data_IF_229300776664
#
_entry.id   IF_229300776664
#
_cell.length_a   1.000
_cell.length_b   1.000
_cell.length_c   1.000
_cell.angle_alpha   90.00
_cell.angle_beta   90.00
_cell.angle_gamma   90.00
#
_symmetry.space_group_name_H-M   'P 1'
#
loop_
_entity.id
_entity.type
_entity.pdbx_description
1 polymer ?
#
# COMPACT_ATOMS: atom_id res chain seq x y z
N UNK A 1 29.73 3.04 -16.68
CA UNK A 1 29.00 2.18 -15.34
C UNK A 1 27.84 2.44 -15.67
N UNK A 2 26.73 1.90 -15.85
CA UNK A 2 25.24 2.19 -14.94
C UNK A 2 24.04 1.99 -15.89
N UNK A 3 23.97 1.04 -16.82
CA UNK A 3 22.77 1.56 -18.53
C UNK A 3 21.76 0.26 -17.61
N UNK A 4 22.20 -0.63 -16.47
CA UNK A 4 21.48 -1.93 -16.01
C UNK A 4 20.35 -1.29 -14.93
N UNK A 5 20.70 0.20 -14.39
CA UNK A 5 19.64 0.16 -12.95
C UNK A 5 18.28 0.72 -14.11
N UNK A 6 18.49 1.11 -14.40
CA UNK A 6 17.29 1.81 -15.16
C UNK A 6 15.94 1.16 -15.87
N UNK A 7 16.58 -0.11 -16.58
CA UNK A 7 15.72 -0.83 -16.91
C UNK A 7 14.70 -1.49 -15.88
N UNK A 8 15.66 -2.32 -14.84
CA UNK A 8 14.91 -2.96 -13.82
C UNK A 8 14.01 -2.31 -12.89
N UNK A 9 14.10 -0.68 -12.68
CA UNK A 9 13.06 0.17 -12.00
C UNK A 9 11.61 0.22 -12.67
N UNK A 10 11.76 0.32 -13.91
CA UNK A 10 10.15 0.22 -14.37
C UNK A 10 9.49 -1.20 -13.79
N UNK A 11 9.96 -2.20 -13.94
CA UNK A 11 9.17 -3.30 -13.82
C UNK A 11 8.91 -3.25 -12.18
N UNK A 12 9.32 -2.68 -11.39
CA UNK A 12 8.92 -3.30 -9.87
C UNK A 12 8.07 -1.57 -9.63
N UNK A 13 8.09 -0.35 -10.77
CA UNK A 13 6.91 0.89 -9.88
C UNK A 13 5.63 0.51 -10.67
N UNK A 14 5.71 -0.44 -11.65
CA UNK A 14 4.19 -1.09 -12.35
C UNK A 14 4.08 -1.83 -11.43
N UNK A 15 4.53 -2.75 -10.99
CA UNK A 15 4.36 -3.80 -9.75
C UNK A 15 4.07 -3.48 -8.79
N UNK A 16 4.20 -2.39 -8.09
CA UNK A 16 4.00 -1.50 -7.12
C UNK A 16 2.66 -0.78 -7.04
N UNK A 17 2.73 -0.25 -8.29
CA UNK A 17 1.02 0.46 -8.43
C UNK A 17 0.10 -0.47 -8.65
N UNK A 18 0.16 -1.57 -9.56
CA UNK A 18 -0.80 -2.57 -9.81
C UNK A 18 -1.46 -3.33 -8.37
N UNK A 19 -0.03 -3.40 -7.47
CA UNK A 19 -0.43 -3.80 -6.20
C UNK A 19 -1.01 -2.64 -5.10
N UNK A 20 -0.78 -1.48 -5.27
CA UNK A 20 -1.38 -0.10 -4.63
C UNK A 20 -3.08 0.09 -4.98
N UNK A 21 -3.22 -0.07 -6.40
CA UNK A 21 -4.47 -0.27 -7.18
C UNK A 21 -5.32 -1.11 -6.75
N UNK A 22 -4.72 -2.58 -6.16
CA UNK A 22 -5.42 -3.55 -5.75
C UNK A 22 -6.19 -3.21 -4.62
N UNK A 23 -4.73 -3.34 -3.63
CA UNK A 23 -5.27 -2.28 -1.71
C UNK A 23 -6.08 -1.86 -2.04
N UNK A 24 -6.40 -0.55 -2.79
CA UNK A 24 -7.22 0.53 -2.71
C UNK A 24 -8.87 -0.16 -3.05
N UNK A 25 -8.90 -1.06 -3.73
CA UNK A 25 -9.76 -1.64 -4.10
C UNK A 25 -10.51 -2.85 -2.93
N UNK A 26 -9.76 -3.61 -2.60
CA UNK A 26 -9.96 -4.40 -1.25
C UNK A 26 -10.48 -4.02 0.16
N UNK A 27 -9.56 -2.97 0.41
CA UNK A 27 -9.96 -2.34 1.34
C UNK A 27 -11.28 -0.42 1.20
N UNK A 28 -11.89 -0.71 -0.03
CA UNK A 28 -12.43 0.59 -0.34
C UNK A 28 -12.24 1.41 0.08
N UNK A 29 -10.85 2.10 -0.10
CA UNK A 29 -9.74 3.18 0.54
C UNK A 29 -8.87 3.67 -0.01
N UNK A 30 -8.59 5.06 -0.53
CA UNK A 30 -7.71 5.61 -1.26
C UNK A 30 -6.21 5.17 -0.19
N UNK A 31 -5.32 5.00 -1.57
CA UNK A 31 -4.16 4.69 -0.92
C UNK A 31 -3.13 5.24 -1.69
N UNK A 32 -1.81 5.55 -0.63
CA UNK A 32 -0.79 6.16 -1.48
C UNK A 32 0.42 5.50 -0.99
N UNK A 33 1.67 5.98 -1.79
CA UNK A 33 3.17 5.25 -2.21
C UNK A 33 3.50 6.27 -2.60
N UNK A 34 5.25 6.07 -2.48
CA UNK A 34 5.59 5.48 -0.96
C UNK A 34 4.96 6.43 -0.10
N UNK A 35 5.13 6.13 1.29
CA UNK A 35 4.59 6.21 2.32
C UNK A 35 5.86 6.80 3.51
N UNK A 36 6.19 8.21 3.88
CA UNK A 36 7.48 8.37 4.80
C UNK A 36 8.71 8.08 4.07
N UNK A 37 9.05 8.09 2.73
CA UNK A 37 10.43 7.47 2.25
C UNK A 37 10.19 6.16 2.26
N UNK A 38 9.67 4.87 2.99
CA UNK A 38 9.77 3.68 3.13
C UNK A 38 8.69 3.17 1.99
N UNK A 39 8.96 1.35 1.59
CA UNK A 39 8.14 0.88 1.03
C UNK A 39 6.86 0.61 1.60
N UNK A 40 6.10 1.21 1.75
CA UNK A 40 4.79 1.32 2.88
C UNK A 40 3.62 1.85 2.18
N UNK A 41 2.57 1.43 1.90
CA UNK A 41 1.43 2.01 1.62
C UNK A 41 0.29 2.72 2.94
N UNK A 42 0.04 4.13 2.66
CA UNK A 42 -0.57 4.29 3.90
C UNK A 42 -2.17 4.86 2.75
N UNK A 43 -3.25 4.41 4.24
CA UNK A 43 -4.42 4.81 3.54
C UNK A 43 -4.89 6.19 4.06
N UNK A 44 -5.98 6.63 3.67
CA UNK A 44 -7.05 7.84 3.98
C UNK A 44 -6.93 7.40 5.42
N UNK A 45 -7.43 6.83 5.62
CA UNK A 45 -7.56 6.14 7.37
C UNK A 45 -6.49 5.90 8.24
N UNK A 46 -5.01 6.83 7.43
CA UNK A 46 -3.87 6.50 8.33
C UNK A 46 -3.06 5.17 8.91
N UNK A 47 -4.14 3.65 8.23
CA UNK A 47 -3.32 2.47 8.31
C UNK A 47 -2.56 2.41 7.49
N UNK A 48 -1.05 1.97 7.99
CA UNK A 48 -0.08 1.40 6.95
C UNK A 48 0.21 -0.03 6.70
N UNK A 49 0.46 -0.44 5.51
CA UNK A 49 -0.11 -1.46 4.78
C UNK A 49 1.62 -1.53 4.38
N UNK A 50 2.57 -2.25 4.86
CA UNK A 50 4.02 -2.50 4.35
C UNK A 50 3.77 -3.53 2.98
N UNK A 51 4.96 -2.85 2.18
CA UNK A 51 4.88 -4.00 0.79
C UNK A 51 4.93 -5.45 1.24
N UNK A 52 5.67 -5.70 1.53
CA UNK A 52 5.86 -7.52 2.18
C UNK A 52 4.49 -7.73 2.73
N UNK A 53 3.62 -7.20 3.10
CA UNK A 53 2.57 -7.63 4.27
C UNK A 53 1.54 -7.65 2.76
N UNK A 54 1.16 -6.72 1.70
CA UNK A 54 0.34 -6.64 0.76
C UNK A 54 0.73 -7.83 -0.48
N UNK A 55 1.95 -8.19 -0.72
CA UNK A 55 2.42 -8.85 -1.18
C UNK A 55 2.18 -10.46 -0.56
N UNK A 56 1.88 -11.15 0.06
CA UNK A 56 1.51 -12.05 1.33
C UNK A 56 0.40 -11.91 0.88
N UNK A 57 -0.84 -11.39 -0.39
CA UNK A 57 -1.87 -11.99 -0.59
C UNK A 57 -3.17 -12.16 0.15
N UNK A 58 -2.79 -12.06 1.70
CA UNK A 58 -4.09 -12.24 2.62
C UNK A 58 -5.15 -11.03 2.87
N UNK A 59 -5.71 -11.41 1.86
CA UNK A 59 -6.67 -9.96 1.78
C UNK A 59 -7.86 -9.73 2.70
N UNK A 60 -8.37 -11.20 3.38
CA UNK A 60 -9.21 -11.22 4.62
C UNK A 60 -8.53 -10.17 5.59
N UNK A 61 -7.22 -10.34 5.80
CA UNK A 61 -6.40 -9.96 6.98
C UNK A 61 -5.94 -8.54 6.56
N UNK A 62 -5.59 -8.19 5.51
CA UNK A 62 -5.95 -6.48 5.31
C UNK A 62 -7.13 -5.73 5.21
N UNK A 63 -7.98 -6.46 5.15
CA UNK A 63 -9.29 -5.98 5.22
C UNK A 63 -9.78 -5.75 6.44
N UNK A 64 -9.54 -6.98 7.48
CA UNK A 64 -9.47 -6.94 9.04
C UNK A 64 -8.62 -5.87 9.45
N UNK A 65 -7.52 -5.60 9.03
CA UNK A 65 -6.18 -4.51 9.80
C UNK A 65 -6.94 -3.74 9.35
N UNK A 66 -7.94 -2.73 8.53
CA UNK A 66 -8.54 -1.60 8.08
C UNK A 66 -9.18 -1.52 8.49
N UNK A 67 -10.16 -1.82 9.09
CA UNK A 67 -11.51 -2.11 9.66
C UNK A 67 -11.13 -1.63 11.30
N UNK A 68 -10.29 -2.62 11.28
CA UNK A 68 -9.53 -2.29 13.37
C UNK A 68 -8.74 -0.90 13.33
N UNK A 69 -8.25 -1.03 12.33
CA UNK A 69 -7.52 0.53 12.36
C UNK A 69 -7.57 1.59 12.37
N UNK A 70 -9.11 1.88 11.34
CA UNK A 70 -9.69 2.74 11.40
C UNK A 70 -10.35 2.97 12.74
N UNK A 71 -10.14 4.49 12.78
CA UNK A 71 -10.91 5.14 13.95
C UNK A 71 -11.10 6.67 13.81
N UNK A 72 -12.92 6.68 13.07
CA UNK A 72 -13.37 7.45 12.85
C UNK A 72 -13.03 8.87 13.84
N UNK A 73 -12.07 9.57 13.59
CA UNK A 73 -12.22 10.91 14.73
C UNK A 73 -13.86 11.23 15.01
N UNK A 74 -13.53 11.02 16.60
CA UNK A 74 -14.54 11.30 17.73
C UNK A 74 -14.42 13.17 17.62
N UNK A 75 -15.17 13.78 16.35
CA UNK A 75 -15.65 15.10 16.08
C UNK A 75 -16.38 15.66 17.49
N UNK A 76 -15.35 15.31 18.58
CA UNK A 76 -16.26 16.63 19.36
C UNK A 76 -16.80 17.95 19.06
#
# INVERSE_FOLDING_TARGET
>A
MGIWGAYLQQGLDAELESLGSKLSIEIDCPVHYPAFGKHIYECHCRVLFPVFFVKANSWDIIRQKHNEGFKPEESD
#
